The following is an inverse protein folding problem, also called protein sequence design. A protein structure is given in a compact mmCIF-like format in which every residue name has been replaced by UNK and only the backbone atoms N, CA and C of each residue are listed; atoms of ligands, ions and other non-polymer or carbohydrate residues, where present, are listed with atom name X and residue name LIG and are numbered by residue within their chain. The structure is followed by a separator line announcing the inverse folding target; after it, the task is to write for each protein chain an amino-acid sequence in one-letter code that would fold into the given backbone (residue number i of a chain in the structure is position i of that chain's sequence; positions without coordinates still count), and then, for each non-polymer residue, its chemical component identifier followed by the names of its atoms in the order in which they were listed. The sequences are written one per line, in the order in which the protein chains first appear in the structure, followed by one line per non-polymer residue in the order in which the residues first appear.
data_IF_222143474816
#
_entry.id   IF_222143474816
#
_cell.length_a   1.000
_cell.length_b   1.000
_cell.length_c   1.000
_cell.angle_alpha   90.00
_cell.angle_beta   90.00
_cell.angle_gamma   90.00
#
_symmetry.space_group_name_H-M   'P 1'
#
loop_
_entity.id
_entity.type
_entity.pdbx_description
1 polymer ?
#
# COMPACT_ATOMS: atom_id res chain seq x y z
N UNK A 1 -14.39 9.70 -0.33
CA UNK A 1 -14.17 10.21 1.14
C UNK A 1 -13.07 10.12 1.35
N UNK A 2 -12.18 11.03 2.09
CA UNK A 2 -10.38 10.85 2.17
C UNK A 2 -10.27 10.52 2.71
N UNK A 3 -9.24 10.21 2.74
CA UNK A 3 -7.91 8.96 3.16
C UNK A 3 -7.83 9.45 5.31
N UNK A 4 -7.69 8.73 5.64
CA UNK A 4 -6.77 8.86 7.24
C UNK A 4 -5.81 8.27 7.06
N UNK A 5 -5.23 9.33 7.43
CA UNK A 5 -3.49 9.03 7.78
C UNK A 5 -2.99 8.67 9.43
N UNK A 6 -2.02 7.94 9.41
CA UNK A 6 -1.74 7.55 10.69
C UNK A 6 0.09 7.43 10.56
N UNK A 7 0.94 8.20 10.72
CA UNK A 7 2.66 8.12 10.40
C UNK A 7 3.30 7.96 11.21
N UNK A 8 3.67 7.52 12.04
CA UNK A 8 5.09 6.82 13.09
C UNK A 8 6.23 8.19 12.62
N UNK A 9 6.62 8.49 14.24
CA UNK A 9 7.89 9.72 14.01
C UNK A 9 8.87 8.85 13.15
N UNK A 10 9.85 9.73 12.44
CA UNK A 10 10.66 9.18 11.88
C UNK A 10 10.59 8.37 10.30
N UNK A 11 9.45 8.21 10.22
CA UNK A 11 9.00 7.48 8.98
C UNK A 11 9.60 9.03 7.67
N UNK A 12 10.66 8.30 6.87
CA UNK A 12 10.50 9.12 5.30
C UNK A 12 10.24 8.59 4.19
N UNK A 13 9.01 8.55 3.60
CA UNK A 13 8.94 8.00 2.91
C UNK A 13 8.05 8.53 1.65
N UNK A 14 7.78 8.40 0.26
CA UNK A 14 6.50 8.99 -0.94
C UNK A 14 6.04 7.83 -1.21
N UNK A 15 4.23 8.10 -1.04
CA UNK A 15 3.90 7.06 -1.72
C UNK A 15 3.11 7.37 -2.85
N UNK A 16 2.84 6.84 -4.26
CA UNK A 16 2.75 7.13 -5.55
C UNK A 16 1.40 6.17 -5.62
N UNK A 17 0.45 7.13 -6.11
CA UNK A 17 -0.63 6.23 -5.94
C UNK A 17 -1.31 7.06 -7.37
N UNK A 18 -2.19 5.40 -7.88
CA UNK A 18 -2.69 5.80 -9.30
C UNK A 18 -4.37 5.39 -9.68
N UNK A 19 -4.65 5.90 -10.50
CA UNK A 19 -6.40 5.77 -10.60
C UNK A 19 -6.79 4.64 -11.39
N UNK A 20 -5.74 4.19 -12.35
CA UNK A 20 -5.84 3.25 -13.03
C UNK A 20 -5.05 1.79 -12.31
N UNK A 21 -4.98 0.39 -13.02
CA UNK A 21 -4.38 -0.82 -12.20
C UNK A 21 -3.10 -0.80 -13.12
N UNK A 22 -2.34 -1.12 -12.75
CA UNK A 22 -0.70 -1.22 -13.06
C UNK A 22 0.03 -0.47 -13.12
N UNK A 23 0.05 0.95 -12.52
CA UNK A 23 0.21 2.16 -12.26
C UNK A 23 0.50 2.92 -13.36
N UNK A 24 -1.26 2.94 -14.26
CA UNK A 24 -1.95 3.41 -15.22
C UNK A 24 -2.85 4.44 -14.55
N UNK A 25 -2.91 6.04 -15.54
CA UNK A 25 -3.58 6.38 -15.42
C UNK A 25 -3.00 7.98 -14.95
N UNK A 26 -4.13 8.77 -13.71
CA UNK A 26 -3.33 9.94 -13.19
C UNK A 26 -2.47 9.49 -11.76
N UNK A 27 -1.43 9.71 -12.03
CA UNK A 27 -0.69 9.76 -10.70
C UNK A 27 -0.53 10.44 -9.94
N UNK A 28 -0.33 10.53 -8.61
CA UNK A 28 -0.82 11.44 -7.26
C UNK A 28 0.71 10.98 -6.56
N UNK A 29 1.23 11.91 -5.59
CA UNK A 29 2.81 11.29 -5.40
C UNK A 29 2.50 12.72 -3.79
N UNK A 30 2.70 11.63 -2.34
CA UNK A 30 2.71 12.06 -1.07
C UNK A 30 3.95 12.01 -0.74
N UNK A 31 4.34 12.88 -0.21
CA UNK A 31 5.93 13.25 0.44
C UNK A 31 5.53 13.02 2.16
N UNK A 32 6.13 12.05 2.70
CA UNK A 32 6.14 11.82 3.71
C UNK A 32 7.26 12.54 4.62
N UNK A 33 7.27 13.03 6.03
CA UNK A 33 8.48 13.50 6.43
C UNK A 33 8.62 13.03 7.76
N UNK A 34 9.62 12.99 8.60
CA UNK A 34 10.33 12.44 9.84
C UNK A 34 9.45 12.93 11.01
N UNK A 35 8.47 14.51 10.25
CA UNK A 35 8.23 15.02 11.74
C UNK A 35 6.17 14.20 11.78
N UNK A 36 6.47 13.31 10.84
CA UNK A 36 4.60 12.75 10.68
C UNK A 36 4.06 13.68 10.07
N UNK A 37 4.66 14.48 9.22
CA UNK A 37 3.85 15.32 8.13
C UNK A 37 3.92 14.71 6.86
N UNK A 38 2.59 15.22 6.16
CA UNK A 38 2.75 14.86 4.81
C UNK A 38 2.89 15.81 3.98
N UNK A 39 2.93 16.19 3.03
CA UNK A 39 2.79 16.71 1.50
C UNK A 39 2.42 16.22 0.18
N UNK A 40 1.55 17.10 -0.55
CA UNK A 40 0.82 16.19 -1.39
C UNK A 40 -0.84 16.37 -1.29
N UNK A 41 -1.48 15.96 -3.10
CA UNK A 41 -2.67 16.13 -2.58
C UNK A 41 -3.25 15.48 -1.81
N UNK A 42 -4.67 16.13 -1.70
CA UNK A 42 -5.95 14.92 -1.09
C UNK A 42 -6.22 13.82 -2.08
N UNK A 43 -6.41 13.06 -1.29
CA UNK A 43 -6.54 11.66 -2.04
C UNK A 43 -8.32 11.60 -1.56
N UNK A 44 -8.70 10.74 -2.33
CA UNK A 44 -9.99 9.90 -2.29
C UNK A 44 -10.25 8.24 -2.47
N UNK A 45 -10.18 7.28 -1.37
CA UNK A 45 -9.99 6.38 -1.61
C UNK A 45 -10.66 5.18 -2.55
N UNK A 46 -11.73 5.68 -3.00
CA UNK A 46 -12.47 5.14 -4.22
C UNK A 46 -11.45 5.64 -5.71
N UNK A 47 -10.60 6.62 -5.51
CA UNK A 47 -9.76 6.56 -7.15
C UNK A 47 -8.11 5.78 -6.85
N UNK A 48 -8.33 5.20 -5.55
CA UNK A 48 -6.95 4.37 -5.71
C UNK A 48 -7.12 3.30 -6.07
N UNK A 49 -6.46 2.57 -7.07
CA UNK A 49 -6.32 1.08 -7.74
C UNK A 49 -4.82 0.64 -7.73
N UNK A 50 -4.07 0.96 -7.61
CA UNK A 50 -2.49 0.52 -7.92
C UNK A 50 -2.02 1.72 -7.12
N UNK A 51 -0.47 1.52 -6.37
CA UNK A 51 0.45 2.33 -5.53
C UNK A 51 1.38 1.40 -5.50
N UNK A 52 2.69 2.32 -5.21
CA UNK A 52 3.94 2.40 -4.73
C UNK A 52 4.55 3.22 -3.67
N UNK A 53 4.96 2.35 -2.85
CA UNK A 53 6.10 2.65 -1.47
C UNK A 53 7.27 3.41 -2.24
N UNK A 54 8.25 4.07 -2.02
CA UNK A 54 9.31 4.42 -1.85
C UNK A 54 10.09 4.57 -0.45
N UNK A 55 11.10 4.57 -0.35
CA UNK A 55 11.85 4.98 1.60
C UNK A 55 12.50 4.00 1.21
N UNK A 56 13.40 4.35 2.85
CA UNK A 56 14.12 3.33 3.32
C UNK A 56 14.17 2.42 3.64
N UNK A 57 14.87 1.15 3.71
CA UNK A 57 14.61 -0.21 4.38
C UNK A 57 14.10 -0.18 5.73
N UNK A 58 13.15 -1.36 5.74
CA UNK A 58 12.27 -0.94 6.68
C UNK A 58 11.27 -0.46 7.34
N UNK A 59 10.91 0.61 5.94
CA UNK A 59 9.65 1.41 5.85
C UNK A 59 8.31 0.35 5.43
N UNK A 60 7.33 0.47 6.43
CA UNK A 60 6.20 -0.52 6.24
C UNK A 60 5.01 0.56 5.97
N UNK A 61 4.24 0.22 4.88
CA UNK A 61 2.98 0.64 4.60
C UNK A 61 1.87 -0.25 4.94
N UNK A 62 0.71 0.47 5.68
CA UNK A 62 -0.64 -0.56 5.75
C UNK A 62 -1.69 0.00 4.73
N UNK A 63 -2.48 -0.54 4.07
CA UNK A 63 -3.48 -0.30 3.43
C UNK A 63 -4.83 -0.61 3.90
N UNK A 64 -5.43 0.04 4.35
CA UNK A 64 -6.98 -0.47 4.82
C UNK A 64 -8.31 0.35 4.85
N UNK A 65 -9.06 -0.67 4.64
CA UNK A 65 -10.87 -0.58 4.21
C UNK A 65 -11.36 -0.10 5.32
N UNK A 66 -10.67 0.42 6.49
CA UNK A 66 -11.17 1.32 7.09
C UNK A 66 -10.41 2.52 7.85
N UNK A 67 -11.55 3.41 8.00
CA UNK A 67 -11.03 4.69 8.43
C UNK A 67 -10.61 4.99 10.22
N UNK A 68 -10.95 3.60 11.06
CA UNK A 68 -10.81 3.30 12.18
C UNK A 68 -9.01 3.52 12.90
N UNK A 69 -8.84 3.57 14.02
CA UNK A 69 -7.30 3.51 14.17
C UNK A 69 -7.21 2.23 15.00
N UNK A 70 -8.13 1.85 16.30
CA UNK A 70 -8.40 1.01 16.70
C UNK A 70 -8.46 -0.19 16.75
N UNK A 71 -9.51 -0.94 15.91
CA UNK A 71 -10.08 -1.71 15.12
C UNK A 71 -10.11 -2.01 13.43
N UNK A 72 -8.74 -1.09 12.68
CA UNK A 72 -8.89 -1.48 11.53
C UNK A 72 -8.39 -2.73 10.83
N UNK A 73 -7.76 -3.15 11.69
CA UNK A 73 -7.23 -4.63 11.60
C UNK A 73 -8.50 -6.15 11.36
N UNK A 74 -9.99 -5.31 11.93
CA UNK A 74 -11.10 -6.19 11.61
C UNK A 74 -11.53 -6.00 9.86
N UNK A 75 -10.93 -5.13 9.52
CA UNK A 75 -11.22 -4.64 7.85
C UNK A 75 -10.35 -5.20 7.14
N UNK A 76 -10.49 -5.82 5.83
CA UNK A 76 -9.27 -5.94 4.96
C UNK A 76 -8.44 -4.88 4.66
N UNK A 77 -7.03 -5.60 4.41
CA UNK A 77 -6.01 -4.76 4.55
C UNK A 77 -4.81 -5.42 3.61
N UNK A 78 -3.87 -4.57 3.51
CA UNK A 78 -2.87 -4.95 3.06
C UNK A 78 -1.62 -4.35 3.35
N UNK A 79 -0.79 -5.18 3.93
CA UNK A 79 0.74 -4.57 4.00
C UNK A 79 1.53 -4.99 3.55
N UNK A 80 2.84 -4.05 3.00
CA UNK A 80 3.90 -4.14 2.11
C UNK A 80 5.20 -2.98 2.72
N UNK A 81 6.40 -4.08 3.36
CA UNK A 81 7.70 -3.44 3.88
C UNK A 81 8.64 -3.23 2.48
N UNK A 82 9.43 -2.22 2.46
CA UNK A 82 10.66 -2.20 1.91
C UNK A 82 11.84 -3.46 2.65
N UNK A 83 11.85 -4.26 1.68
CA UNK A 83 12.76 -5.44 2.49
C UNK A 83 13.73 -5.16 0.89
N UNK A 84 15.18 -6.32 2.05
CA UNK A 84 16.17 -6.26 0.69
C UNK A 84 15.59 -7.63 -0.04
N UNK A 85 15.99 -7.07 -1.54
CA UNK A 85 15.49 -8.47 -2.32
C UNK A 85 14.34 -8.34 -2.81
N UNK A 86 13.30 -7.35 -2.07
CA UNK A 86 12.35 -6.99 -2.58
C UNK A 86 11.50 -6.04 -3.05
N UNK A 87 12.56 -5.63 -3.21
CA UNK A 87 12.54 -4.05 -4.22
C UNK A 87 13.11 -4.02 -5.05
N UNK A 88 12.92 -2.61 -6.11
CA UNK A 88 13.57 -2.06 -6.72
C UNK A 88 14.09 -0.81 -6.67
N UNK A 89 14.80 -0.14 -7.15
CA UNK A 89 15.66 1.11 -7.00
C UNK A 89 14.98 2.23 -7.93
N UNK A 90 13.98 2.83 -7.11
CA UNK A 90 12.91 4.37 -7.50
C UNK A 90 13.92 4.94 -8.65
N UNK A 91 13.89 5.29 -9.86
CA UNK A 91 14.55 6.18 -11.00
C UNK A 91 14.78 7.02 -10.32
N UNK A 92 14.40 8.15 -9.66
CA UNK A 92 14.70 9.24 -9.60
C UNK A 92 15.86 9.55 -7.82
N UNK A 93 14.69 9.20 -7.11
CA UNK A 93 15.42 9.23 -5.68
C UNK A 93 16.52 8.05 -5.13
N UNK A 94 16.65 7.02 -6.48
CA UNK A 94 17.45 5.97 -6.07
C UNK A 94 17.19 4.83 -4.94
N UNK A 95 16.16 5.26 -4.29
CA UNK A 95 15.83 4.99 -3.01
C UNK A 95 15.12 3.55 -3.60
N UNK A 96 14.84 2.49 -2.87
CA UNK A 96 14.55 1.33 -2.39
C UNK A 96 12.81 1.43 -2.58
N UNK A 97 11.92 0.26 -3.59
CA UNK A 97 10.83 1.03 -3.36
C UNK A 97 9.93 -0.36 -4.14
N UNK A 98 8.90 -0.35 -3.80
CA UNK A 98 7.71 -1.29 -3.99
C UNK A 98 6.49 -1.18 -4.55
N UNK A 99 6.30 -2.00 -5.38
CA UNK A 99 4.95 -1.59 -6.51
C UNK A 99 4.23 -2.74 -6.14
N UNK A 100 2.82 -2.11 -6.08
CA UNK A 100 1.76 -2.90 -5.80
C UNK A 100 0.74 -2.52 -7.00
N UNK A 101 0.62 -3.32 -7.87
CA UNK A 101 -0.17 -3.37 -9.41
C UNK A 101 -1.48 -2.83 -9.53
N UNK A 102 -2.11 -4.12 -8.74
CA UNK A 102 -3.24 -4.06 -8.27
C UNK A 102 -3.60 -4.96 -6.85
N UNK A 103 -4.51 -3.22 -6.30
CA UNK A 103 -4.64 -3.37 -4.68
C UNK A 103 -5.63 -4.30 -4.60
N UNK A 104 -6.36 -5.36 -4.97
CA UNK A 104 -6.77 -6.65 -4.42
C UNK A 104 -6.37 -8.09 -4.73
N UNK A 105 -5.69 -7.77 -5.84
CA UNK A 105 -5.24 -9.17 -6.03
C UNK A 105 -3.80 -8.94 -5.42
N UNK A 106 -3.87 -10.78 -4.68
CA UNK A 106 -2.21 -11.11 -4.38
C UNK A 106 -1.28 -10.76 -5.28
N UNK A 107 -0.83 -10.19 -6.38
CA UNK A 107 -0.01 -10.42 -6.92
C UNK A 107 1.64 -9.69 -6.81
N UNK A 108 2.56 -10.37 -7.19
CA UNK A 108 3.84 -10.16 -6.42
C UNK A 108 3.77 -8.44 -6.54
N UNK A 109 4.80 -7.98 -6.14
CA UNK A 109 5.32 -6.01 -6.24
C UNK A 109 6.02 -5.91 -7.52
N UNK A 110 6.26 -6.88 -7.69
CA UNK A 110 7.08 -6.83 -9.68
C UNK A 110 6.14 -7.66 -10.76
N UNK A 111 5.41 -7.72 -10.24
CA UNK A 111 4.23 -8.33 -11.94
C UNK A 111 3.67 -7.02 -12.51
N UNK A 112 4.23 -7.76 -13.59
CA UNK A 112 4.50 -6.78 -14.83
C UNK A 112 2.55 -7.17 -15.41
N UNK A 113 1.70 -6.38 -15.14
CA UNK A 113 0.37 -6.60 -16.08
C UNK A 113 -0.02 -8.44 -15.96
N UNK A 114 -1.17 -8.92 -14.92
CA UNK A 114 -1.33 -10.05 -14.60
C UNK A 114 -1.92 -10.42 -16.25
N UNK A 115 -1.42 -11.72 -16.88
CA UNK A 115 -2.10 -12.71 -18.17
C UNK A 115 -3.23 -13.10 -17.33
N UNK A 116 -4.37 -13.29 -17.38
CA UNK A 116 -5.53 -13.54 -17.06
C UNK A 116 -5.65 -14.67 -16.10
N UNK A 117 -4.48 -15.64 -16.39
CA UNK A 117 -4.30 -17.07 -16.11
C UNK A 117 -3.32 -17.23 -15.31
N UNK A 118 -2.53 -16.07 -14.42
CA UNK A 118 -1.56 -15.60 -13.75
C UNK A 118 -2.20 -15.54 -12.32
N UNK A 119 -3.13 -15.77 -11.50
CA UNK A 119 -3.47 -15.90 -10.88
C UNK A 119 -2.51 -16.54 -9.56
N UNK A 120 -0.80 -16.09 -9.61
CA UNK A 120 -0.17 -16.74 -8.54
C UNK A 120 -0.15 -16.07 -7.11
N UNK A 121 -1.89 -16.38 -6.04
CA UNK A 121 -1.48 -16.60 -4.98
C UNK A 121 -0.18 -16.40 -4.05
N UNK A 122 -0.23 -15.26 -3.19
CA UNK A 122 0.54 -15.06 -2.31
C UNK A 122 -0.07 -15.83 -0.85
N UNK A 123 0.72 -15.95 0.17
CA UNK A 123 0.53 -16.57 1.27
C UNK A 123 -0.13 -15.28 2.32
N UNK A 124 -1.47 -15.72 2.22
CA UNK A 124 -2.27 -14.85 3.37
C UNK A 124 -1.45 -14.46 4.52
N UNK A 125 -1.52 -13.40 4.87
CA UNK A 125 -0.83 -12.71 5.96
C UNK A 125 -1.89 -12.88 7.13
N UNK A 126 -1.03 -13.85 8.30
CA UNK A 126 -1.04 -14.51 9.58
C UNK A 126 -0.98 -12.87 10.74
N UNK A 127 -0.83 -12.04 10.46
CA UNK A 127 -0.22 -10.80 11.20
C UNK A 127 0.06 -9.79 10.24
N UNK A 128 -0.12 -8.09 10.71
CA UNK A 128 0.40 -7.36 10.07
C UNK A 128 1.90 -7.45 10.66
N UNK A 129 2.35 -8.38 11.35
CA UNK A 129 4.21 -7.86 11.50
C UNK A 129 4.58 -9.42 10.45
N UNK A 130 4.29 -10.02 9.87
CA UNK A 130 4.91 -10.69 8.23
C UNK A 130 5.17 -9.80 7.73
N UNK A 131 4.64 -8.69 7.20
CA UNK A 131 4.93 -7.36 6.40
C UNK A 131 4.92 -7.57 5.18
N UNK A 132 4.66 -8.65 4.21
CA UNK A 132 4.57 -9.06 3.23
C UNK A 132 2.84 -9.77 3.00
N UNK A 133 2.19 -9.22 3.08
CA UNK A 133 0.57 -9.96 2.57
C UNK A 133 -0.85 -9.20 2.78
N UNK A 134 -1.46 -9.83 2.91
CA UNK A 134 -3.04 -10.09 2.75
C UNK A 134 -4.14 -10.36 3.89
N UNK A 135 -4.65 -9.43 4.79
CA UNK A 135 -5.78 -9.95 5.01
C UNK A 135 -6.87 -10.08 4.34
N UNK A 136 -7.75 -11.10 4.12
CA UNK A 136 -8.86 -11.34 4.09
C UNK A 136 -9.64 -11.87 5.34
N UNK A 137 -9.61 -10.52 6.31
CA UNK A 137 -10.57 -10.88 7.49
C UNK A 137 -12.35 -11.01 6.78
N UNK A 138 -12.62 -12.18 6.43
CA UNK A 138 -13.52 -12.75 5.99
C UNK A 138 -13.97 -12.87 4.61
N UNK A 139 -13.78 -14.32 3.95
CA UNK A 139 -14.52 -14.24 2.39
C UNK A 139 -15.97 -13.87 2.39
N UNK A 140 -16.85 -12.98 3.28
CA UNK A 140 -18.07 -12.44 3.35
C UNK A 140 -18.35 -11.12 3.62
N UNK A 141 -17.09 -10.46 3.85
CA UNK A 141 -17.15 -8.92 3.79
C UNK A 141 -17.13 -8.69 2.42
N UNK A 142 -18.15 -7.44 2.09
CA UNK A 142 -18.21 -7.20 0.28
C UNK A 142 -17.57 -6.05 -0.12
N UNK A 143 -15.79 -5.88 0.64
CA UNK A 143 -15.21 -5.00 1.00
C UNK A 143 -14.10 -5.36 0.03
N UNK A 144 -13.78 -5.01 -1.26
CA UNK A 144 -12.60 -4.64 -1.89
C UNK A 144 -11.42 -3.68 -1.06
N UNK A 145 -10.44 -3.87 -1.23
CA UNK A 145 -9.43 -2.82 -0.78
C UNK A 145 -9.24 -1.77 -1.91
N UNK A 146 -9.02 -2.16 -3.06
CA UNK A 146 -9.69 -1.37 -4.63
C UNK A 146 -10.72 -0.25 -4.61
N UNK A 147 -10.46 1.00 -4.60
CA UNK A 147 -11.83 1.84 -5.10
C UNK A 147 -12.70 1.82 -3.08
N UNK A 148 -11.49 1.37 -2.51
CA UNK A 148 -12.33 1.28 -0.55
C UNK A 148 -10.53 1.48 0.12
N UNK A 149 -9.88 2.11 -0.25
CA UNK A 149 -8.69 2.37 0.87
C UNK A 149 -9.27 3.83 1.73
N UNK A 150 -9.57 3.62 3.30
CA UNK A 150 -9.66 4.16 4.05
C UNK A 150 -8.72 5.35 4.84
N UNK A 151 -7.78 4.39 5.25
CA UNK A 151 -7.04 4.52 6.02
C UNK A 151 -5.27 4.39 5.52
N UNK A 152 -4.66 5.01 5.58
CA UNK A 152 -3.52 4.43 5.90
C UNK A 152 -2.33 4.79 6.83
N UNK A 153 -1.87 3.73 7.38
CA UNK A 153 -0.57 3.76 8.15
C UNK A 153 0.83 3.38 7.83
N UNK A 154 1.96 4.05 8.39
CA UNK A 154 3.07 4.47 8.01
C UNK A 154 4.34 3.92 8.95
N UNK A 155 4.83 2.91 9.33
CA UNK A 155 5.91 3.12 10.55
C UNK A 155 6.88 1.96 9.79
N UNK A 156 7.83 2.25 11.02
CA UNK A 156 9.36 1.28 10.63
C UNK A 156 9.00 0.10 11.94
N UNK A 157 9.46 -1.29 11.04
CA UNK A 157 9.94 -2.26 11.04
C UNK A 157 11.31 -3.01 10.98
#
# INVERSE_FOLDING_TARGET
MSIRWSIDPKVRAEVHFFTGLSFSGVRSVVHVFAGGRRQGPELEGDRVKSCALVGPMGTRMVLQASPSETDWELAPWRAVILRQGTTIKAPVSGLPAVQIPDLDHLDRFDAKRPDPDAEEGFLLAGSVDSGEGWTYVGRNLSAELKCNVLGIRLDLV
#
